data_IF_046865906873
#
_entry.id   IF_046865906873
#
_cell.length_a   1.000
_cell.length_b   1.000
_cell.length_c   1.000
_cell.angle_alpha   90.00
_cell.angle_beta   90.00
_cell.angle_gamma   90.00
#
_symmetry.space_group_name_H-M   'P 1'
#
loop_
_entity.id
_entity.type
_entity.pdbx_description
1 polymer ?
#
# COMPACT_ATOMS: atom_id res chain seq x y z
N UNK A 1 14.60 0.69 10.62
CA UNK A 1 13.56 -0.37 9.48
C UNK A 1 12.14 -0.18 9.99
N UNK A 2 11.01 0.39 9.05
CA UNK A 2 10.45 0.62 9.48
C UNK A 2 8.92 -0.41 9.63
N UNK A 3 8.47 -0.62 10.18
CA UNK A 3 7.24 -2.80 9.82
C UNK A 3 6.34 -2.67 9.41
N UNK A 4 5.49 -1.28 8.86
CA UNK A 4 4.83 -1.13 7.58
C UNK A 4 5.23 -1.35 6.67
N UNK A 5 6.43 -1.10 6.53
CA UNK A 5 7.10 -0.83 5.42
C UNK A 5 7.39 -2.99 4.67
N UNK A 6 7.79 -3.19 5.56
CA UNK A 6 7.87 -5.14 5.44
C UNK A 6 6.47 -5.34 5.72
N UNK A 7 5.89 -4.82 5.41
CA UNK A 7 4.14 -5.31 5.81
C UNK A 7 3.13 -4.90 4.16
N UNK A 8 3.82 -4.12 3.81
CA UNK A 8 3.97 -3.69 2.55
C UNK A 8 4.52 -4.32 1.13
N UNK A 9 5.63 -4.56 1.57
CA UNK A 9 6.75 -5.50 0.81
C UNK A 9 5.59 -7.34 1.11
N UNK A 10 5.31 -7.41 1.84
CA UNK A 10 4.75 -8.72 2.25
C UNK A 10 3.42 -8.69 1.60
N UNK A 11 2.90 -7.96 1.18
CA UNK A 11 1.34 -7.75 0.69
C UNK A 11 1.34 -7.87 -0.60
N UNK A 12 2.25 -6.42 -1.39
CA UNK A 12 2.21 -6.75 -2.55
C UNK A 12 2.96 -8.15 -3.47
N UNK A 13 4.01 -8.85 -2.83
CA UNK A 13 4.44 -10.11 -2.58
C UNK A 13 3.17 -11.25 -2.76
N UNK A 14 2.42 -11.07 -1.74
CA UNK A 14 0.85 -11.96 -1.43
C UNK A 14 -0.23 -11.87 -2.68
N UNK A 15 -0.01 -10.42 -3.47
CA UNK A 15 -1.10 -9.66 -3.79
C UNK A 15 -2.69 -9.58 -2.84
N UNK A 16 -2.29 -9.37 -1.91
CA UNK A 16 -2.89 -8.77 -0.49
C UNK A 16 -3.81 -7.45 -1.06
N UNK A 17 -5.16 -6.90 -0.93
CA UNK A 17 -5.64 -5.73 -1.23
C UNK A 17 -5.30 -4.92 -0.02
N UNK A 18 -4.88 -3.49 -0.60
CA UNK A 18 -4.53 -2.79 0.85
C UNK A 18 -5.49 -1.27 0.73
N UNK A 19 -6.42 -1.26 2.37
CA UNK A 19 -6.76 0.28 2.41
C UNK A 19 -5.34 1.03 3.22
N UNK A 20 -5.99 2.34 2.79
CA UNK A 20 -4.97 3.14 3.31
C UNK A 20 -5.93 4.52 3.24
N UNK A 21 -5.34 5.69 4.13
CA UNK A 21 -5.30 7.23 3.97
C UNK A 21 -4.74 7.32 3.13
N UNK A 22 -4.85 9.01 2.17
CA UNK A 22 -3.57 9.66 1.33
C UNK A 22 -4.16 11.14 1.57
N UNK A 23 -3.73 11.83 2.52
CA UNK A 23 -4.00 13.44 1.95
C UNK A 23 -5.49 13.28 2.75
N UNK A 24 -5.81 12.96 3.82
CA UNK A 24 -7.57 13.21 3.64
C UNK A 24 -8.40 12.25 2.87
N UNK A 25 -7.90 11.53 1.79
CA UNK A 25 -8.88 10.65 1.31
C UNK A 25 -8.84 9.27 1.79
N UNK A 26 -9.77 8.47 1.58
CA UNK A 26 -9.79 7.10 2.14
C UNK A 26 -9.77 6.49 1.14
N UNK A 27 -8.59 5.16 1.00
CA UNK A 27 -8.40 4.52 -0.09
C UNK A 27 -8.94 3.10 0.23
N UNK A 28 -9.36 2.30 -0.50
CA UNK A 28 -9.98 1.15 0.03
C UNK A 28 -9.82 0.18 -1.28
N UNK A 29 -9.58 -1.30 -1.15
CA UNK A 29 -9.50 -2.43 -1.80
C UNK A 29 -8.91 -1.70 -3.43
N UNK A 30 -7.75 -1.65 -2.58
CA UNK A 30 -6.47 -1.15 -3.64
C UNK A 30 -5.43 -2.05 -4.18
N UNK A 31 -5.19 -2.65 -4.94
CA UNK A 31 -4.07 -3.28 -5.46
C UNK A 31 -2.34 -2.80 -6.01
N UNK A 32 -2.11 -2.68 -4.47
CA UNK A 32 -0.67 -2.69 -4.72
C UNK A 32 0.27 -3.44 -5.75
N UNK A 33 0.76 -2.77 -6.33
CA UNK A 33 1.42 -3.53 -7.71
C UNK A 33 2.87 -3.76 -7.31
N UNK A 34 3.71 -2.65 -7.10
CA UNK A 34 5.17 -2.70 -6.98
C UNK A 34 5.47 -1.57 -5.57
N UNK A 35 6.18 -1.52 -5.22
CA UNK A 35 7.27 -0.49 -4.13
C UNK A 35 8.42 -0.33 -4.73
N UNK A 36 8.81 1.03 -5.02
CA UNK A 36 10.10 1.90 -5.49
C UNK A 36 10.96 2.17 -4.16
N UNK A 37 12.15 1.68 -4.90
CA UNK A 37 13.18 2.59 -3.74
C UNK A 37 12.86 4.08 -3.12
N UNK A 38 12.42 4.44 -3.73
CA UNK A 38 12.30 5.87 -3.45
C UNK A 38 10.77 6.01 -2.69
N UNK A 39 10.69 4.73 -1.18
CA UNK A 39 9.08 4.64 -0.83
C UNK A 39 7.79 5.09 -1.57
N UNK A 40 7.73 4.47 -3.46
CA UNK A 40 6.50 5.04 -4.17
C UNK A 40 5.87 3.49 -4.32
N UNK A 41 4.87 3.98 -3.83
CA UNK A 41 3.75 2.91 -3.88
C UNK A 41 3.06 2.67 -5.28
N UNK A 42 3.32 1.87 -6.18
CA UNK A 42 2.59 1.77 -7.31
C UNK A 42 1.52 0.61 -7.53
N UNK A 43 0.40 1.34 -7.59
CA UNK A 43 -1.28 1.17 -7.47
C UNK A 43 -1.80 0.84 -8.13
N UNK A 44 -3.10 0.03 -8.48
CA UNK A 44 -3.74 0.01 -10.13
C UNK A 44 -4.45 1.30 -10.62
N UNK A 45 -4.87 1.95 -9.09
CA UNK A 45 -5.07 3.27 -9.21
C UNK A 45 -4.55 4.26 -9.50
N UNK A 46 -3.02 4.33 -9.60
CA UNK A 46 -2.28 5.48 -9.10
C UNK A 46 -0.78 5.56 -8.67
N UNK A 47 -0.04 6.29 -8.31
CA UNK A 47 1.10 6.30 -7.85
C UNK A 47 1.15 6.91 -6.15
N UNK A 48 1.05 6.28 -5.12
CA UNK A 48 1.35 6.93 -3.61
C UNK A 48 2.61 7.39 -3.17
N UNK A 49 2.73 8.15 -2.36
CA UNK A 49 3.97 8.17 -1.65
C UNK A 49 3.73 7.34 -0.43
N UNK A 50 4.83 6.15 0.11
CA UNK A 50 4.37 5.51 1.60
C UNK A 50 4.74 6.58 2.73
N UNK A 51 5.03 7.76 2.29
CA UNK A 51 5.62 8.62 3.83
C UNK A 51 4.07 9.59 3.84
N UNK A 52 3.27 9.63 3.08
CA UNK A 52 1.88 10.44 3.08
C UNK A 52 0.70 9.40 3.36
N UNK A 53 1.05 7.95 3.40
CA UNK A 53 -0.06 6.89 3.50
C UNK A 53 -0.30 6.90 4.95
N UNK A 54 -1.44 7.01 5.48
CA UNK A 54 -1.98 7.17 7.26
C UNK A 54 -2.75 5.78 7.35
N UNK A 55 -2.80 5.41 8.18
CA UNK A 55 -3.61 3.97 8.87
C UNK A 55 -3.52 2.61 7.49
N UNK A 56 -2.33 2.24 7.16
CA UNK A 56 -2.38 1.53 6.40
C UNK A 56 -2.60 -0.09 7.13
N UNK A 57 -4.10 -0.54 6.08
CA UNK A 57 -4.52 -1.70 6.78
C UNK A 57 -4.17 -2.81 5.35
N UNK A 58 -3.31 -3.95 5.68
CA UNK A 58 -3.86 -5.45 4.84
C UNK A 58 -4.96 -5.91 4.89
N UNK A 59 -6.07 -6.11 3.80
CA UNK A 59 -7.20 -6.95 3.46
C UNK A 59 -6.30 -8.43 3.43
N UNK A 60 -7.20 -9.00 3.82
CA UNK A 60 -7.49 -10.80 3.91
C UNK A 60 -7.53 -11.25 2.80
N UNK A 61 -8.43 -10.21 1.79
CA UNK A 61 -8.68 -10.91 0.40
C UNK A 61 -7.39 -10.25 -0.83
N UNK A 62 -7.36 -11.10 -1.62
CA UNK A 62 -6.22 -11.21 -2.76
C UNK A 62 -6.64 -11.18 -3.88
N UNK A 63 -5.47 -10.73 -5.24
CA UNK A 63 -6.44 -10.87 -6.73
C UNK A 63 -5.25 -11.28 -7.35
#
# INVERSE_FOLDING_TARGET
>A
MNIEFRFLQKAIVDKNYISFTYENKNYKNIKALKLDEKNKVFCDNGIFEFEKIKKLVILKDRF
#
